data_IF_300123923791
#
_entry.id   IF_300123923791
#
_cell.length_a   1.000
_cell.length_b   1.000
_cell.length_c   1.000
_cell.angle_alpha   90.00
_cell.angle_beta   90.00
_cell.angle_gamma   90.00
#
_symmetry.space_group_name_H-M   'P 1'
#
loop_
_entity.id
_entity.type
_entity.pdbx_description
1 polymer ?
#
# COMPACT_ATOMS: atom_id res chain seq x y z
N UNK A 1 -16.23 31.98 -0.60
CA UNK A 1 -15.16 32.41 0.43
C UNK A 1 -15.60 32.96 1.40
N UNK A 2 -15.81 31.92 3.26
CA UNK A 2 -16.05 32.60 4.17
C UNK A 2 -14.85 32.85 4.84
N UNK A 3 -14.60 34.43 5.52
CA UNK A 3 -13.67 35.01 6.28
C UNK A 3 -14.01 33.96 7.65
N UNK A 4 -12.65 33.47 7.95
CA UNK A 4 -12.97 33.03 9.55
C UNK A 4 -12.44 34.02 10.50
N UNK A 5 -12.67 35.09 10.60
CA UNK A 5 -12.08 35.67 12.06
C UNK A 5 -11.61 35.09 13.05
N UNK A 6 -10.73 35.95 13.41
CA UNK A 6 -9.73 35.74 14.40
C UNK A 6 -10.38 36.10 15.63
N UNK A 7 -11.14 35.32 16.20
CA UNK A 7 -11.21 35.67 17.82
C UNK A 7 -10.42 35.26 18.41
N UNK A 8 -10.13 36.56 19.56
CA UNK A 8 -9.09 36.49 20.13
C UNK A 8 -9.59 35.75 21.82
N UNK A 9 -8.62 35.17 22.09
CA UNK A 9 -8.64 33.91 23.23
C UNK A 9 -9.27 34.85 24.70
N UNK A 10 -10.06 34.18 25.29
CA UNK A 10 -10.78 34.60 26.81
C UNK A 10 -9.90 33.52 27.67
N UNK A 11 -9.50 33.94 28.61
CA UNK A 11 -8.25 33.32 29.61
C UNK A 11 -8.79 31.95 30.77
N UNK A 12 -9.80 31.36 30.41
CA UNK A 12 -10.93 30.64 31.53
C UNK A 12 -11.00 29.67 30.47
N UNK A 13 -10.54 28.84 29.79
CA UNK A 13 -10.58 27.54 28.94
C UNK A 13 -10.11 26.42 29.49
N UNK A 14 -10.05 25.91 30.69
CA UNK A 14 -9.26 24.58 31.34
C UNK A 14 -9.29 23.34 30.07
N UNK A 15 -8.32 23.69 29.81
CA UNK A 15 -8.18 21.98 28.70
C UNK A 15 -8.28 20.74 29.27
N UNK A 16 -9.39 20.21 28.35
CA UNK A 16 -9.48 18.85 28.08
C UNK A 16 -8.51 18.00 28.98
N UNK A 17 -9.24 16.43 28.95
CA UNK A 17 -8.35 15.87 30.00
C UNK A 17 -7.49 14.98 28.66
N UNK A 18 -7.90 15.09 27.66
CA UNK A 18 -6.91 15.37 26.30
C UNK A 18 -6.13 16.15 25.47
N UNK A 19 -6.47 17.53 25.64
CA UNK A 19 -5.69 18.46 25.53
C UNK A 19 -4.15 18.96 25.75
N UNK A 20 -3.58 18.95 25.00
CA UNK A 20 -2.13 19.65 25.39
C UNK A 20 -1.87 20.90 24.60
N UNK A 21 -0.52 22.38 24.89
CA UNK A 21 -0.48 23.14 23.89
C UNK A 21 0.91 22.41 23.53
N UNK A 22 0.61 22.45 21.94
CA UNK A 22 1.82 21.93 21.34
C UNK A 22 3.45 23.25 21.60
N UNK A 23 4.37 23.14 21.16
CA UNK A 23 5.37 24.13 21.19
C UNK A 23 5.39 25.46 20.17
N UNK A 24 4.25 25.56 19.58
CA UNK A 24 4.10 26.60 18.48
C UNK A 24 2.74 27.87 19.39
N UNK A 25 2.28 27.08 20.23
CA UNK A 25 1.10 27.54 21.34
C UNK A 25 0.13 27.12 20.69
N UNK A 26 -0.22 25.91 20.02
CA UNK A 26 -1.25 25.34 19.20
C UNK A 26 -2.14 24.72 20.17
N UNK A 27 -3.56 24.64 20.27
CA UNK A 27 -4.04 23.26 21.39
C UNK A 27 -4.13 22.32 20.13
N UNK A 28 -3.88 21.07 21.14
CA UNK A 28 -4.02 19.82 20.42
C UNK A 28 -4.08 18.40 21.21
N UNK A 29 -4.65 17.77 20.44
CA UNK A 29 -5.03 16.71 21.83
C UNK A 29 -4.84 15.29 21.31
N UNK A 30 -4.23 14.53 22.62
CA UNK A 30 -3.84 13.05 22.60
C UNK A 30 -4.80 12.32 22.84
N UNK A 31 -4.93 11.21 21.96
CA UNK A 31 -5.74 10.06 21.70
C UNK A 31 -7.18 10.44 22.22
N UNK A 32 -7.54 11.44 21.22
CA UNK A 32 -9.43 12.24 21.62
C UNK A 32 -10.24 10.44 20.99
N UNK A 33 -9.49 9.63 20.51
CA UNK A 33 -10.75 8.28 20.49
C UNK A 33 -10.94 8.36 22.01
N UNK A 34 -10.82 8.38 23.25
CA UNK A 34 -10.98 8.37 24.55
C UNK A 34 -12.10 9.36 25.31
N UNK A 35 -12.30 10.86 24.58
CA UNK A 35 -12.74 12.03 24.76
C UNK A 35 -14.39 11.51 24.26
N UNK A 36 -15.48 11.62 24.24
CA UNK A 36 -17.11 11.44 24.14
C UNK A 36 -16.99 10.57 23.02
N UNK A 37 -16.56 9.37 22.81
CA UNK A 37 -16.76 8.47 21.41
C UNK A 37 -17.98 7.86 21.48
N UNK A 38 -19.17 8.50 21.30
CA UNK A 38 -20.91 7.49 21.57
C UNK A 38 -20.48 6.09 20.57
N UNK A 39 -19.89 5.86 19.70
CA UNK A 39 -19.40 5.31 18.82
C UNK A 39 -18.70 4.13 19.48
N UNK A 40 -17.61 4.53 20.62
CA UNK A 40 -16.69 3.19 21.16
C UNK A 40 -17.70 2.90 22.73
N UNK A 41 -18.23 4.25 23.39
CA UNK A 41 -19.11 3.66 24.18
C UNK A 41 -20.17 2.40 23.58
N UNK A 42 -20.75 2.50 22.89
CA UNK A 42 -21.85 1.94 22.23
C UNK A 42 -21.54 0.55 21.74
N UNK A 43 -20.25 0.62 21.24
CA UNK A 43 -19.68 -1.00 20.99
C UNK A 43 -19.11 -1.64 21.91
N UNK A 44 -18.20 -0.33 22.95
CA UNK A 44 -18.20 -1.46 24.44
C UNK A 44 -19.71 -2.04 25.46
N UNK A 45 -20.62 -1.42 25.30
CA UNK A 45 -21.67 -1.46 25.85
C UNK A 45 -21.80 -2.96 25.80
N UNK A 46 -22.50 -2.83 23.64
CA UNK A 46 -22.75 -4.20 23.46
C UNK A 46 -21.94 -5.67 23.64
N UNK A 47 -20.61 -5.30 23.86
CA UNK A 47 -19.41 -5.92 24.08
C UNK A 47 -19.85 -6.95 25.79
N UNK A 48 -19.87 -5.99 26.54
CA UNK A 48 -20.34 -5.93 27.58
C UNK A 48 -21.47 -7.18 27.81
N UNK A 49 -22.39 -6.52 27.06
CA UNK A 49 -24.09 -6.96 27.31
C UNK A 49 -23.59 -8.54 26.67
N UNK A 50 -22.39 -8.80 25.75
CA UNK A 50 -22.65 -10.19 24.82
C UNK A 50 -23.43 -9.98 23.82
N UNK A 51 -23.96 -9.01 23.23
CA UNK A 51 -24.54 -8.96 22.08
C UNK A 51 -23.80 -8.84 20.82
N UNK A 52 -24.40 -9.08 19.88
CA UNK A 52 -23.50 -9.44 18.18
C UNK A 52 -23.39 -8.21 17.89
N UNK A 53 -22.16 -7.73 17.50
CA UNK A 53 -21.21 -6.67 17.04
C UNK A 53 -22.00 -6.34 15.35
N UNK A 54 -22.87 -5.52 15.39
CA UNK A 54 -22.67 -4.90 13.95
C UNK A 54 -21.36 -4.64 13.33
N UNK A 55 -21.21 -4.62 12.13
CA UNK A 55 -20.07 -4.94 11.65
C UNK A 55 -20.48 -3.33 10.93
N UNK A 56 -21.02 -3.02 10.88
CA UNK A 56 -21.28 -0.85 10.19
C UNK A 56 -20.78 -0.66 11.65
N UNK A 57 -21.23 -0.65 12.66
CA UNK A 57 -20.62 -0.04 13.96
C UNK A 57 -19.01 -0.46 14.33
N UNK A 58 -18.59 -1.26 14.45
CA UNK A 58 -17.81 -1.68 14.36
C UNK A 58 -16.52 -1.04 13.07
N UNK A 59 -17.05 -0.68 11.90
CA UNK A 59 -16.43 0.14 10.46
C UNK A 59 -16.32 1.82 11.61
N UNK A 60 -17.37 2.14 11.83
CA UNK A 60 -17.11 3.47 12.51
C UNK A 60 -16.39 3.39 13.59
N UNK A 61 -16.22 2.64 14.48
CA UNK A 61 -15.34 2.81 15.68
C UNK A 61 -14.01 2.82 15.19
N UNK A 62 -13.34 2.08 14.05
CA UNK A 62 -12.39 1.61 13.81
C UNK A 62 -12.29 3.22 12.98
N UNK A 63 -13.02 3.84 12.43
CA UNK A 63 -12.88 5.15 11.45
C UNK A 63 -12.71 6.25 12.27
N UNK A 64 -13.21 6.43 13.26
CA UNK A 64 -13.28 7.52 14.70
C UNK A 64 -11.72 6.95 15.19
N UNK A 65 -11.36 6.15 15.77
CA UNK A 65 -10.33 5.48 16.37
C UNK A 65 -9.09 5.88 15.65
N UNK A 66 -9.26 5.59 13.90
CA UNK A 66 -8.15 5.39 13.41
C UNK A 66 -8.17 7.76 13.10
N UNK A 67 -9.02 8.36 12.86
CA UNK A 67 -9.21 9.56 12.99
C UNK A 67 -8.60 10.38 13.80
N UNK A 68 -8.68 9.87 15.17
CA UNK A 68 -8.51 10.67 16.36
C UNK A 68 -7.23 10.04 17.62
N UNK A 69 -6.98 8.63 16.83
CA UNK A 69 -5.43 8.02 17.15
C UNK A 69 -4.28 9.00 16.38
N UNK A 70 -3.39 10.25 17.54
CA UNK A 70 -2.17 11.06 16.47
C UNK A 70 -1.42 10.31 17.98
N UNK A 71 0.15 10.30 17.13
CA UNK A 71 1.35 10.08 17.89
C UNK A 71 1.85 11.08 17.69
N UNK A 72 2.93 11.99 19.17
CA UNK A 72 3.41 13.03 19.15
C UNK A 72 4.92 12.81 18.28
N UNK A 73 5.02 13.47 17.42
CA UNK A 73 6.08 13.61 16.40
C UNK A 73 6.76 15.34 16.63
N UNK A 74 8.80 14.57 16.12
CA UNK A 74 9.23 15.78 16.10
C UNK A 74 8.41 17.64 15.18
N UNK A 75 7.86 17.28 14.21
CA UNK A 75 7.15 18.28 13.70
C UNK A 75 5.52 17.97 13.95
N UNK A 76 5.07 17.58 15.20
CA UNK A 76 2.99 17.83 15.36
C UNK A 76 2.91 16.67 15.62
N UNK A 77 1.83 16.38 15.74
CA UNK A 77 0.77 15.14 16.06
C UNK A 77 0.51 14.34 14.56
N UNK A 78 1.03 12.66 14.13
CA UNK A 78 0.58 12.38 13.04
C UNK A 78 -0.50 11.54 13.61
N UNK A 79 -1.39 11.26 12.81
CA UNK A 79 -2.25 10.20 12.43
C UNK A 79 -1.62 8.82 12.41
N UNK A 80 -2.02 7.73 13.42
CA UNK A 80 -1.71 6.40 13.25
C UNK A 80 -2.89 5.79 12.42
N UNK A 81 -2.61 5.37 11.26
CA UNK A 81 -3.51 4.39 10.43
C UNK A 81 -3.53 2.85 11.53
N UNK A 82 -4.49 2.93 11.79
CA UNK A 82 -4.79 1.58 12.56
C UNK A 82 -4.19 0.26 11.59
N UNK A 83 -4.29 0.06 10.23
CA UNK A 83 -3.71 -0.49 9.64
C UNK A 83 -2.04 -1.04 9.60
N UNK A 84 -1.34 -0.04 10.66
CA UNK A 84 -0.37 -0.47 11.08
C UNK A 84 0.22 -1.60 12.23
N UNK A 85 -0.73 -1.71 13.11
CA UNK A 85 -0.88 -2.30 14.34
C UNK A 85 -0.48 -3.80 14.25
N UNK A 86 -1.10 -4.52 12.79
CA UNK A 86 -1.56 -5.64 13.09
C UNK A 86 0.15 -6.56 12.43
N UNK A 87 0.41 -6.11 11.39
CA UNK A 87 1.75 -6.19 10.70
C UNK A 87 2.96 -6.15 12.45
N UNK A 88 2.64 -5.10 13.52
CA UNK A 88 4.12 -4.66 14.11
C UNK A 88 3.45 -5.59 15.55
N UNK A 89 2.53 -6.73 15.70
CA UNK A 89 2.42 -7.61 16.63
C UNK A 89 2.28 -8.97 16.25
N UNK A 90 1.95 -8.95 14.81
CA UNK A 90 1.75 -10.30 14.11
C UNK A 90 2.64 -10.88 14.06
N UNK A 91 3.86 -10.01 13.24
CA UNK A 91 4.58 -10.80 12.38
C UNK A 91 5.62 -11.44 13.91
N UNK A 92 6.16 -10.20 14.83
CA UNK A 92 6.81 -11.02 16.13
C UNK A 92 6.54 -12.48 16.27
N UNK A 93 4.82 -12.24 16.49
CA UNK A 93 4.44 -13.55 17.69
C UNK A 93 4.63 -14.38 16.33
N UNK A 94 3.71 -14.89 15.26
CA UNK A 94 4.08 -16.00 14.04
C UNK A 94 5.57 -16.15 14.35
N UNK A 95 6.55 -15.08 14.36
CA UNK A 95 8.31 -15.55 13.61
C UNK A 95 8.74 -16.48 14.95
N UNK A 96 8.24 -15.60 16.20
CA UNK A 96 8.46 -16.86 17.26
C UNK A 96 7.81 -17.96 17.97
N UNK A 97 6.59 -18.51 17.45
CA UNK A 97 5.85 -19.25 17.12
C UNK A 97 6.63 -20.36 16.04
N UNK A 98 7.28 -20.00 15.21
CA UNK A 98 7.66 -20.90 14.14
C UNK A 98 8.81 -21.05 14.57
N UNK A 99 9.70 -20.39 15.37
CA UNK A 99 11.38 -20.73 15.78
C UNK A 99 11.04 -21.78 16.95
N UNK A 100 9.63 -22.06 17.40
CA UNK A 100 9.54 -23.18 18.47
C UNK A 100 9.46 -25.05 18.00
N UNK A 101 9.04 -25.24 16.47
CA UNK A 101 9.03 -26.01 15.85
C UNK A 101 9.15 -26.21 14.36
N UNK A 102 10.01 -27.23 13.79
CA UNK A 102 9.77 -27.08 11.90
C UNK A 102 8.82 -26.81 11.66
N UNK A 103 7.77 -27.87 12.30
CA UNK A 103 6.00 -28.33 11.97
C UNK A 103 5.42 -27.15 11.93
N UNK A 104 5.99 -26.28 13.22
CA UNK A 104 4.98 -25.05 13.20
C UNK A 104 5.68 -24.26 12.51
N UNK A 105 6.82 -24.04 11.70
CA UNK A 105 7.44 -22.96 10.91
C UNK A 105 6.72 -23.75 9.19
N UNK A 106 6.70 -24.60 8.92
CA UNK A 106 5.98 -24.19 7.95
C UNK A 106 4.36 -24.44 8.23
N UNK A 107 3.83 -24.61 8.96
CA UNK A 107 2.25 -24.18 9.25
C UNK A 107 2.28 -22.51 8.63
N UNK A 108 2.70 -22.05 9.85
CA UNK A 108 2.60 -20.92 9.32
C UNK A 108 3.64 -20.06 8.09
N UNK A 109 4.56 -20.63 7.73
CA UNK A 109 4.99 -19.95 6.27
C UNK A 109 3.91 -20.45 5.46
N UNK A 110 3.16 -21.36 5.59
CA UNK A 110 1.79 -21.66 4.55
C UNK A 110 0.52 -21.09 4.89
N UNK A 111 -0.19 -20.81 6.18
CA UNK A 111 -0.76 -19.88 6.77
C UNK A 111 -1.24 -18.28 5.93
N UNK A 112 0.48 -17.92 6.56
CA UNK A 112 1.04 -16.48 6.29
C UNK A 112 0.31 -15.58 4.91
N UNK A 113 0.72 -16.14 3.75
CA UNK A 113 0.52 -15.60 2.46
C UNK A 113 -1.15 -15.77 2.22
N UNK A 114 -2.04 -16.96 2.59
CA UNK A 114 -3.01 -16.77 2.77
C UNK A 114 -3.79 -15.71 3.65
N UNK A 115 -3.25 -15.84 4.82
CA UNK A 115 -4.45 -14.65 5.55
C UNK A 115 -3.74 -13.48 5.05
N UNK A 116 -2.74 -13.03 4.83
CA UNK A 116 -2.33 -11.69 3.71
C UNK A 116 -3.19 -11.41 2.87
N UNK A 117 -3.54 -12.66 2.00
CA UNK A 117 -3.93 -12.51 0.32
C UNK A 117 -6.06 -11.81 1.09
N UNK A 118 -6.41 -13.02 2.34
CA UNK A 118 -7.26 -13.16 2.80
C UNK A 118 -7.47 -11.83 3.14
N UNK A 119 -6.74 -10.53 4.00
CA UNK A 119 -6.76 -9.25 4.29
C UNK A 119 -6.73 -8.58 3.19
N UNK A 120 -5.92 -8.59 2.40
CA UNK A 120 -6.00 -7.79 0.95
C UNK A 120 -7.42 -8.12 0.18
N UNK A 121 -7.73 -8.99 0.05
CA UNK A 121 -9.35 -9.17 -0.77
C UNK A 121 -10.09 -8.39 0.41
N UNK A 122 -10.39 -8.86 1.41
CA UNK A 122 -11.61 -8.26 2.59
C UNK A 122 -11.28 -6.34 2.21
N UNK A 123 -9.68 -6.34 2.65
CA UNK A 123 -9.67 -4.74 2.98
C UNK A 123 -9.69 -3.76 1.79
N UNK A 124 -8.70 -4.47 0.62
CA UNK A 124 -8.41 -3.54 -0.59
C UNK A 124 -9.72 -3.55 -1.50
N UNK A 125 -10.78 -4.43 -1.51
CA UNK A 125 -11.99 -4.30 -2.35
C UNK A 125 -12.86 -3.05 -1.70
N UNK A 126 -12.46 -3.07 -0.08
CA UNK A 126 -13.44 -1.62 0.80
C UNK A 126 -12.56 -0.53 0.76
N UNK A 127 -11.80 0.07 0.94
CA UNK A 127 -10.62 1.22 1.41
C UNK A 127 -10.27 1.39 0.13
N UNK A 128 -9.58 0.73 -0.64
CA UNK A 128 -8.85 0.74 -1.71
C UNK A 128 -7.27 1.25 -1.68
N UNK A 129 -6.94 2.24 -0.18
CA UNK A 129 -5.16 2.39 0.27
C UNK A 129 -5.22 2.05 1.46
N UNK A 130 -4.20 1.36 1.56
CA UNK A 130 -4.32 1.30 3.11
C UNK A 130 -2.45 0.75 3.39
N UNK A 131 -2.21 1.26 4.46
CA UNK A 131 -0.94 1.74 4.95
C UNK A 131 0.14 0.08 5.41
N UNK A 132 -1.00 -0.81 5.63
CA UNK A 132 -0.66 -2.36 5.98
C UNK A 132 0.61 -2.85 5.17
N UNK A 133 0.22 -3.06 4.25
CA UNK A 133 1.87 -3.79 2.72
C UNK A 133 2.80 -3.13 2.92
N UNK A 134 2.92 -2.15 3.28
CA UNK A 134 4.08 -0.94 3.59
C UNK A 134 4.55 -1.08 5.12
N UNK A 135 3.99 -0.78 5.69
CA UNK A 135 3.96 -0.95 7.06
C UNK A 135 4.47 -2.28 7.42
N UNK A 136 4.09 -3.56 6.84
CA UNK A 136 4.49 -5.12 7.00
C UNK A 136 6.13 -5.14 6.01
N UNK A 137 5.96 -4.48 4.73
CA UNK A 137 7.23 -4.67 4.48
C UNK A 137 8.05 -3.92 5.02
N UNK A 138 8.31 -2.72 5.27
CA UNK A 138 9.40 -1.86 6.62
C UNK A 138 9.65 -2.30 7.69
N UNK A 139 8.50 -2.74 8.46
CA UNK A 139 8.76 -3.85 10.03
C UNK A 139 9.89 -5.18 9.68
N UNK A 140 9.04 -5.94 8.45
CA UNK A 140 9.92 -7.23 8.16
C UNK A 140 11.52 -6.78 7.91
N UNK A 141 11.74 -5.77 6.82
CA UNK A 141 13.20 -5.58 6.87
C UNK A 141 13.86 -4.83 7.72
N UNK A 142 13.19 -4.23 8.66
CA UNK A 142 13.88 -3.60 10.32
C UNK A 142 14.01 -4.89 11.38
N UNK A 143 13.10 -5.38 11.18
CA UNK A 143 12.95 -6.51 12.21
C UNK A 143 14.65 -7.82 11.73
N UNK A 144 14.31 -8.54 10.58
CA UNK A 144 14.98 -8.98 9.85
C UNK A 144 16.82 -8.49 10.26
N UNK A 145 17.16 -7.45 10.04
CA UNK A 145 18.02 -6.43 10.51
C UNK A 145 18.36 -6.80 11.72
N UNK A 146 17.19 -6.03 12.80
CA UNK A 146 17.21 -6.36 13.90
C UNK A 146 17.63 -7.67 14.44
N UNK A 147 17.25 -9.20 14.04
CA UNK A 147 17.39 -10.41 14.59
C UNK A 147 18.91 -10.78 13.94
N UNK A 148 19.71 -10.00 13.06
CA UNK A 148 20.75 -10.21 12.34
C UNK A 148 21.63 -9.47 13.34
N UNK A 149 21.24 -8.50 13.77
CA UNK A 149 22.22 -7.98 14.79
C UNK A 149 22.61 -8.17 16.01
N UNK A 150 21.63 -8.82 16.42
CA UNK A 150 21.11 -9.96 17.64
C UNK A 150 21.61 -11.37 17.88
N UNK A 151 21.44 -11.67 16.87
CA UNK A 151 21.37 -13.56 16.92
C UNK A 151 22.71 -13.56 16.22
N UNK A 152 22.98 -13.34 15.00
CA UNK A 152 24.02 -13.65 14.09
C UNK A 152 25.27 -13.14 14.45
N UNK A 153 25.58 -11.57 14.38
CA UNK A 153 26.71 -11.07 14.61
C UNK A 153 27.22 -11.48 16.29
N UNK A 154 26.89 -11.89 17.16
CA UNK A 154 27.25 -11.91 17.97
C UNK A 154 28.10 -13.58 18.11
N UNK A 155 27.33 -14.63 17.68
CA UNK A 155 28.28 -15.44 17.55
C UNK A 155 29.57 -15.41 16.71
N UNK A 156 29.79 -14.27 16.55
CA UNK A 156 31.56 -13.84 15.62
C UNK A 156 31.83 -14.20 14.45
N UNK A 157 31.14 -14.75 13.90
CA UNK A 157 31.42 -15.45 11.96
C UNK A 157 31.41 -14.20 11.21
N UNK A 158 30.79 -13.12 11.73
CA UNK A 158 30.51 -12.15 10.59
C UNK A 158 31.78 -11.07 10.95
N UNK A 159 32.15 -10.42 10.01
CA UNK A 159 33.00 -9.80 9.77
C UNK A 159 32.71 -8.06 9.50
N UNK A 160 33.24 -7.59 10.71
CA UNK A 160 32.95 -5.90 10.25
C UNK A 160 32.58 -5.12 8.80
N UNK A 161 33.26 -5.95 7.99
CA UNK A 161 33.24 -5.66 6.39
C UNK A 161 31.87 -6.48 6.10
N UNK A 162 31.47 -7.46 6.24
CA UNK A 162 30.71 -7.89 5.65
C UNK A 162 29.07 -7.57 6.53
N UNK A 163 28.88 -7.06 7.75
CA UNK A 163 28.37 -6.07 8.75
C UNK A 163 28.20 -4.94 7.70
N UNK A 164 29.24 -4.00 7.67
CA UNK A 164 29.31 -2.92 7.03
C UNK A 164 28.58 -3.46 5.27
N UNK A 165 28.80 -4.67 4.61
CA UNK A 165 28.08 -4.00 3.47
C UNK A 165 26.56 -4.33 3.59
N UNK A 166 25.79 -5.12 4.29
CA UNK A 166 24.76 -5.37 4.66
C UNK A 166 23.68 -4.30 5.44
N UNK A 167 24.50 -3.59 6.03
CA UNK A 167 24.37 -2.16 6.63
C UNK A 167 23.90 -1.01 5.83
N UNK A 168 24.77 -0.90 4.53
CA UNK A 168 24.68 -0.27 3.45
C UNK A 168 23.49 -0.83 2.20
N UNK A 169 23.98 -2.27 2.33
CA UNK A 169 22.55 -2.56 1.86
C UNK A 169 21.13 -2.35 1.69
N UNK A 170 20.94 -2.19 3.15
CA UNK A 170 19.62 -1.73 3.57
C UNK A 170 19.49 -0.43 3.97
N UNK A 171 20.10 0.26 3.75
CA UNK A 171 20.47 1.58 3.38
C UNK A 171 20.34 1.84 2.49
N UNK A 172 20.81 1.67 1.26
CA UNK A 172 20.26 1.95 0.04
C UNK A 172 18.57 1.64 -0.53
N UNK A 173 18.43 0.49 0.09
CA UNK A 173 17.00 -0.16 -0.33
C UNK A 173 15.84 0.72 0.01
N UNK A 174 16.25 1.30 1.49
CA UNK A 174 15.74 2.00 2.13
C UNK A 174 15.65 3.35 1.02
N UNK A 175 16.64 4.13 0.80
CA UNK A 175 16.70 5.50 0.17
C UNK A 175 15.96 5.34 -0.99
N UNK A 176 16.24 4.22 -2.11
CA UNK A 176 16.06 3.91 -3.21
C UNK A 176 13.75 3.93 -3.08
N UNK A 177 13.65 3.12 -2.03
CA UNK A 177 12.04 3.08 -1.68
C UNK A 177 11.67 4.55 -1.43
N UNK A 178 12.58 5.27 -1.17
CA UNK A 178 12.47 7.19 -0.42
C UNK A 178 11.89 7.78 -1.88
N UNK A 179 12.66 7.36 -2.64
CA UNK A 179 12.98 7.87 -3.95
C UNK A 179 11.53 7.65 -5.09
N UNK A 180 11.49 6.24 -4.75
CA UNK A 180 10.67 5.84 -5.65
C UNK A 180 8.96 6.11 -5.30
N UNK A 181 9.12 6.75 -3.89
CA UNK A 181 7.80 7.47 -3.03
C UNK A 181 7.64 8.80 -3.58
N UNK A 182 8.52 9.42 -4.37
CA UNK A 182 8.98 11.20 -4.43
C UNK A 182 7.43 11.16 -5.32
N UNK A 183 6.97 10.07 -6.24
CA UNK A 183 5.84 10.24 -6.97
C UNK A 183 5.76 9.24 -8.38
N UNK A 184 4.67 9.21 -8.87
CA UNK A 184 4.80 8.21 -9.96
C UNK A 184 4.85 9.24 -11.83
N UNK A 185 4.75 10.37 -11.45
CA UNK A 185 4.43 11.41 -12.78
C UNK A 185 2.88 11.56 -13.15
N UNK A 186 1.91 11.93 -12.25
CA UNK A 186 0.71 12.61 -12.48
C UNK A 186 0.62 13.50 -13.82
N UNK A 187 -0.55 13.18 -14.83
CA UNK A 187 -1.29 13.56 -15.30
C UNK A 187 -1.67 15.23 -15.05
N UNK A 188 -0.88 16.32 -15.40
CA UNK A 188 -1.30 17.58 -14.73
C UNK A 188 -2.33 17.83 -15.97
N UNK A 189 -3.65 18.71 -15.93
CA UNK A 189 -4.62 19.45 -16.77
C UNK A 189 -3.25 20.29 -17.36
N UNK A 190 -3.65 20.04 -19.02
CA UNK A 190 -3.14 21.70 -19.34
C UNK A 190 -3.87 22.94 -19.45
N UNK A 191 -3.19 24.22 -18.57
CA UNK A 191 -4.08 24.88 -18.81
C UNK A 191 -4.85 25.67 -20.36
N UNK A 192 -4.17 25.00 -21.25
CA UNK A 192 -5.06 24.91 -22.92
C UNK A 192 -6.18 24.64 -22.74
N UNK A 193 -5.91 23.23 -21.88
CA UNK A 193 -6.94 22.59 -22.11
C UNK A 193 -8.80 23.02 -21.44
N UNK A 194 -8.32 23.74 -20.80
CA UNK A 194 -9.21 24.36 -19.87
C UNK A 194 -9.84 25.48 -20.02
N UNK A 195 -9.56 26.18 -21.26
CA UNK A 195 -9.41 26.99 -22.08
C UNK A 195 -10.93 27.51 -23.19
N UNK A 196 -10.99 25.73 -23.63
CA UNK A 196 -11.74 25.23 -24.88
C UNK A 196 -12.60 24.33 -24.82
N UNK A 197 -14.25 25.25 -24.69
CA UNK A 197 -15.27 24.90 -24.71
C UNK A 197 -16.22 24.07 -23.67
N UNK A 198 -17.06 24.29 -22.97
CA UNK A 198 -18.21 23.71 -22.99
C UNK A 198 -18.92 23.28 -23.79
N UNK A 199 -18.26 22.27 -24.29
CA UNK A 199 -19.31 21.66 -25.19
C UNK A 199 -20.93 20.80 -24.50
N UNK A 200 -21.89 21.63 -24.53
CA UNK A 200 -23.48 21.15 -24.28
C UNK A 200 -23.17 19.64 -24.59
N UNK A 201 -22.83 18.66 -23.42
CA UNK A 201 -23.58 16.82 -24.03
C UNK A 201 -25.45 17.79 -23.35
N UNK A 202 -26.12 17.68 -24.44
CA UNK A 202 -27.38 17.95 -24.23
C UNK A 202 -27.91 16.42 -23.08
N UNK A 203 -28.72 16.54 -22.30
CA UNK A 203 -28.96 15.45 -21.95
C UNK A 203 -29.93 14.62 -22.23
N UNK A 204 -29.39 13.69 -22.41
CA UNK A 204 -30.32 12.45 -22.97
C UNK A 204 -31.45 12.39 -22.10
N UNK A 205 -32.47 12.44 -22.52
CA UNK A 205 -34.29 12.53 -22.24
C UNK A 205 -34.13 11.47 -20.93
N UNK A 206 -34.73 11.36 -19.77
CA UNK A 206 -35.28 10.42 -19.11
C UNK A 206 -36.33 9.22 -19.96
N UNK A 207 -35.79 8.38 -20.14
CA UNK A 207 -36.80 7.10 -20.28
C UNK A 207 -36.66 5.91 -19.11
N UNK A 208 -38.03 5.90 -18.37
CA UNK A 208 -37.94 5.12 -16.97
C UNK A 208 -37.45 3.68 -16.85
N UNK A 209 -36.76 3.58 -15.65
CA UNK A 209 -36.41 2.55 -14.61
C UNK A 209 -37.28 1.52 -14.64
N UNK A 210 -37.44 0.73 -15.35
CA UNK A 210 -38.19 -0.52 -15.69
C UNK A 210 -36.81 -1.68 -16.32
N UNK A 211 -36.72 -2.65 -15.13
CA UNK A 211 -36.41 -4.31 -14.95
C UNK A 211 -35.27 -4.68 -15.75
N UNK A 212 -34.08 -5.12 -15.23
CA UNK A 212 -33.76 -6.67 -14.96
C UNK A 212 -32.67 -6.74 -16.01
N UNK A 213 -31.66 -7.30 -15.65
CA UNK A 213 -31.03 -8.81 -16.00
C UNK A 213 -30.79 -8.38 -17.29
N UNK A 214 -29.02 -8.68 -17.55
CA UNK A 214 -28.92 -10.14 -18.88
C UNK A 214 -28.06 -9.52 -19.69
N UNK A 215 -26.82 -10.83 -20.05
CA UNK A 215 -25.94 -10.78 -20.76
C UNK A 215 -26.26 -10.19 -22.28
N UNK A 216 -24.88 -9.58 -22.67
CA UNK A 216 -24.65 -9.91 -24.55
C UNK A 216 -25.44 -9.34 -25.39
N UNK A 217 -24.93 -8.23 -26.14
CA UNK A 217 -25.33 -7.43 -27.40
C UNK A 217 -24.05 -6.98 -27.45
N UNK A 218 -23.12 -7.43 -28.95
CA UNK A 218 -23.53 -7.74 -30.26
C UNK A 218 -24.27 -6.32 -30.63
N UNK A 219 -23.19 -5.55 -31.39
CA UNK A 219 -23.54 -4.68 -31.84
C UNK A 219 -23.90 -5.27 -33.45
N UNK A 220 -25.24 -4.88 -34.15
CA UNK A 220 -25.38 -5.37 -35.58
C UNK A 220 -25.26 -3.71 -36.12
N UNK A 221 -24.84 -4.32 -37.25
CA UNK A 221 -24.42 -3.15 -38.16
C UNK A 221 -25.74 -2.55 -38.83
N UNK A 222 -25.67 -1.14 -39.16
CA UNK A 222 -26.70 -0.31 -39.75
C UNK A 222 -25.98 0.01 -40.81
N UNK A 223 -26.41 -0.18 -41.93
CA UNK A 223 -25.27 0.20 -43.08
C UNK A 223 -26.87 1.22 -44.18
N UNK A 224 -25.69 2.35 -44.55
CA UNK A 224 -26.51 3.27 -45.77
C UNK A 224 -27.91 3.50 -46.20
N UNK A 225 -28.26 4.42 -46.83
CA UNK A 225 -28.05 4.59 -47.85
C UNK A 225 -28.89 6.30 -48.26
N UNK A 226 -27.70 6.89 -48.51
CA UNK A 226 -28.50 8.66 -49.68
C UNK A 226 -28.87 7.50 -50.92
N UNK A 227 -29.37 8.48 -52.28
CA UNK A 227 -29.24 8.82 -53.70
C UNK A 227 -28.53 8.96 -54.31
N UNK A 228 -28.14 8.56 -55.43
CA UNK A 228 -26.71 8.90 -56.89
C UNK A 228 -26.65 10.12 -57.39
N UNK A 229 -25.43 10.43 -57.91
CA UNK A 229 -25.32 10.76 -59.12
C UNK A 229 -23.74 10.87 -59.49
N UNK A 230 -24.04 9.79 -61.14
CA UNK A 230 -23.24 10.51 -61.64
C UNK A 230 -21.50 10.93 -61.69
N UNK A 231 -20.47 9.99 -62.41
CA UNK A 231 -19.86 10.69 -63.22
C UNK A 231 -18.37 10.77 -62.90
N UNK A 232 -17.59 9.93 -63.57
CA UNK A 232 -16.10 10.20 -64.50
C UNK A 232 -14.65 9.74 -63.31
N UNK A 233 -13.87 8.35 -63.76
CA UNK A 233 -12.51 8.53 -63.25
C UNK A 233 -11.26 9.27 -63.91
N UNK A 234 -10.16 10.08 -63.95
CA UNK A 234 -9.40 9.40 -63.88
C UNK A 234 -7.85 9.77 -62.79
N UNK A 235 -7.62 8.72 -62.08
CA UNK A 235 -5.90 8.64 -61.99
C UNK A 235 -4.93 9.07 -61.18
N UNK A 236 -4.80 8.66 -60.12
CA UNK A 236 -3.32 8.50 -59.17
C UNK A 236 -2.77 9.88 -58.64
N UNK A 237 -2.61 9.92 -57.67
CA UNK A 237 -1.65 10.69 -56.78
C UNK A 237 -1.46 10.03 -55.40
N UNK A 238 -0.14 9.24 -55.00
CA UNK A 238 -0.05 8.79 -54.15
C UNK A 238 -0.42 9.55 -52.49
N UNK A 239 -0.79 8.99 -51.14
CA UNK A 239 -0.07 9.09 -49.61
C UNK A 239 -1.63 9.78 -49.10
N UNK A 240 -1.56 8.66 -48.36
CA UNK A 240 -2.49 8.95 -46.79
C UNK A 240 -2.57 7.70 -45.96
N UNK A 241 -1.63 7.33 -45.13
CA UNK A 241 -1.22 6.34 -44.36
C UNK A 241 -2.39 6.72 -43.58
N UNK A 242 -3.86 5.60 -43.39
CA UNK A 242 -4.29 5.39 -42.17
C UNK A 242 -4.49 7.00 -40.73
N UNK A 243 -4.43 7.98 -40.66
CA UNK A 243 -5.29 8.04 -39.37
C UNK A 243 -6.85 8.17 -39.11
N UNK A 244 -6.71 6.84 -38.38
CA UNK A 244 -7.84 6.10 -38.57
C UNK A 244 -7.81 6.52 -36.68
N UNK A 245 -8.83 6.89 -36.43
CA UNK A 245 -9.59 6.89 -35.21
C UNK A 245 -9.04 6.66 -33.50
N UNK A 246 -8.27 8.00 -33.17
CA UNK A 246 -7.77 7.80 -31.74
C UNK A 246 -8.19 8.28 -30.99
N UNK A 247 -9.24 9.50 -31.03
CA UNK A 247 -9.87 10.45 -30.90
C UNK A 247 -11.10 10.71 -30.00
N UNK A 248 -11.40 8.70 -29.36
CA UNK A 248 -12.35 9.09 -28.52
C UNK A 248 -11.46 7.64 -27.39
N UNK A 249 -10.43 7.36 -27.74
CA UNK A 249 -10.40 6.09 -26.53
C UNK A 249 -9.28 7.29 -25.38
N UNK A 250 -8.58 8.52 -25.55
CA UNK A 250 -8.07 8.84 -25.28
C UNK A 250 -8.59 9.97 -23.76
N UNK A 251 -9.88 10.02 -23.58
CA UNK A 251 -10.45 10.71 -22.60
C UNK A 251 -10.66 10.38 -21.61
N UNK A 252 -10.25 10.32 -20.34
CA UNK A 252 -10.56 9.90 -18.90
C UNK A 252 -12.19 10.83 -18.38
N UNK A 253 -12.57 9.84 -17.81
CA UNK A 253 -14.25 10.62 -17.35
C UNK A 253 -13.72 10.89 -15.87
N UNK A 254 -13.24 10.54 -15.08
CA UNK A 254 -12.67 10.48 -13.78
C UNK A 254 -11.87 11.80 -13.64
N UNK A 255 -10.65 11.84 -14.45
CA UNK A 255 -10.01 12.84 -14.30
C UNK A 255 -10.16 14.00 -14.86
N UNK A 256 -11.16 14.26 -16.33
CA UNK A 256 -11.59 14.70 -17.07
C UNK A 256 -10.66 15.74 -18.21
N UNK A 257 -9.66 14.53 -18.23
CA UNK A 257 -8.73 15.20 -19.77
C UNK A 257 -8.41 13.89 -20.66
N UNK A 258 -7.45 14.72 -21.38
CA UNK A 258 -6.98 13.72 -22.61
C UNK A 258 -6.06 12.75 -22.01
N UNK A 259 -5.96 12.03 -22.05
CA UNK A 259 -4.72 11.30 -21.26
C UNK A 259 -3.55 11.22 -22.71
N UNK A 260 -2.40 11.16 -21.99
CA UNK A 260 -1.24 11.12 -22.97
C UNK A 260 -1.27 9.97 -23.57
N UNK A 261 -0.31 9.93 -24.38
CA UNK A 261 0.24 8.23 -24.91
C UNK A 261 0.76 7.23 -23.66
N UNK A 262 -0.04 6.22 -23.84
CA UNK A 262 0.67 5.48 -22.69
C UNK A 262 -0.20 5.67 -21.37
N UNK A 263 -0.73 6.76 -21.26
CA UNK A 263 -0.87 6.80 -19.81
C UNK A 263 -2.13 6.41 -19.43
N UNK A 264 -2.06 6.22 -17.59
CA UNK A 264 -3.30 5.55 -17.39
C UNK A 264 -4.30 5.92 -16.28
N UNK A 265 -5.50 5.61 -16.19
CA UNK A 265 -6.03 5.68 -14.56
C UNK A 265 -5.89 4.78 -13.50
N UNK A 266 -5.64 5.10 -12.36
CA UNK A 266 -5.59 4.41 -11.71
C UNK A 266 -6.68 4.86 -10.57
N UNK A 267 -7.57 3.62 -10.55
CA UNK A 267 -8.69 3.70 -9.61
C UNK A 267 -8.25 3.34 -8.17
N UNK A 268 -7.63 3.05 -8.00
CA UNK A 268 -7.05 3.18 -6.60
C UNK A 268 -6.21 4.96 -6.03
N UNK A 269 -5.85 5.19 -6.38
CA UNK A 269 -5.16 6.78 -6.51
C UNK A 269 -5.96 7.79 -6.87
N UNK A 270 -7.03 7.41 -7.51
CA UNK A 270 -7.91 8.25 -8.30
C UNK A 270 -7.53 9.17 -9.17
N UNK A 271 -6.37 9.16 -9.98
CA UNK A 271 -5.78 9.73 -10.71
C UNK A 271 -5.30 9.03 -11.87
N UNK A 272 -4.72 9.93 -12.89
CA UNK A 272 -4.38 9.53 -14.21
C UNK A 272 -2.77 9.77 -13.78
N UNK A 273 -2.07 8.91 -14.41
CA UNK A 273 -0.86 8.56 -14.45
C UNK A 273 0.13 8.10 -15.57
N UNK A 274 1.56 8.77 -16.03
CA UNK A 274 2.10 8.83 -16.82
C UNK A 274 2.65 7.56 -17.00
N UNK A 275 2.98 6.88 -18.50
CA UNK A 275 3.25 5.45 -18.30
C UNK A 275 2.80 4.22 -17.71
N UNK A 276 1.73 4.32 -16.69
CA UNK A 276 1.24 3.64 -15.71
C UNK A 276 1.65 2.21 -16.36
N UNK A 277 2.47 1.47 -15.22
CA UNK A 277 2.37 -0.22 -15.32
C UNK A 277 1.81 -0.81 -14.45
N UNK A 278 1.91 -0.26 -12.63
CA UNK A 278 0.93 -0.43 -11.70
C UNK A 278 0.42 -0.15 -10.83
N UNK A 279 -0.73 0.00 -9.85
CA UNK A 279 -0.39 0.51 -8.42
C UNK A 279 0.23 -0.72 -7.29
N UNK A 280 1.05 -0.55 -6.98
CA UNK A 280 1.46 -1.25 -5.91
C UNK A 280 1.31 -0.90 -4.49
N UNK A 281 1.36 -1.96 -3.84
CA UNK A 281 0.32 -1.94 -2.41
C UNK A 281 1.47 -1.68 -1.41
N UNK A 282 2.93 -2.30 -2.10
CA UNK A 282 3.52 -2.93 -0.96
C UNK A 282 4.63 -1.10 -0.87
N UNK A 283 4.13 -0.61 -1.43
CA UNK A 283 5.30 1.11 -1.84
C UNK A 283 3.64 2.10 -1.34
N UNK A 284 2.74 1.40 -1.01
CA UNK A 284 1.51 2.18 -1.35
C UNK A 284 1.12 3.85 -2.40
N UNK A 285 1.38 3.29 -3.77
CA UNK A 285 1.58 4.30 -4.67
C UNK A 285 1.89 3.74 -6.18
N UNK A 286 1.23 4.21 -7.02
CA UNK A 286 1.74 3.82 -8.56
C UNK A 286 3.06 3.62 -8.63
N UNK A 287 3.70 3.11 -10.01
CA UNK A 287 4.79 2.93 -10.62
C UNK A 287 4.32 3.87 -12.02
N UNK A 288 4.99 4.77 -12.20
CA UNK A 288 5.06 5.50 -13.94
C UNK A 288 6.20 5.74 -13.90
N UNK A 289 6.18 6.62 -14.91
CA UNK A 289 7.31 7.31 -16.13
C UNK A 289 7.85 7.87 -14.45
N UNK A 290 7.77 8.41 -14.13
CA UNK A 290 9.11 9.09 -12.70
C UNK A 290 9.55 7.93 -11.98
N UNK A 291 8.89 7.39 -11.50
CA UNK A 291 9.30 6.44 -10.50
C UNK A 291 9.64 5.18 -11.00
N UNK A 292 9.47 4.59 -12.26
CA UNK A 292 9.86 3.25 -12.60
C UNK A 292 11.64 2.65 -12.32
N UNK A 293 12.15 3.53 -12.42
CA UNK A 293 13.67 2.90 -12.47
C UNK A 293 14.36 2.79 -11.09
N UNK A 294 13.36 3.92 -9.95
CA UNK A 294 13.50 3.77 -8.43
C UNK A 294 13.13 2.47 -8.09
N UNK A 295 12.06 2.22 -8.50
CA UNK A 295 11.30 1.26 -8.08
C UNK A 295 12.35 -0.03 -8.56
N UNK A 296 12.52 -0.23 -9.84
CA UNK A 296 13.23 -1.42 -9.92
C UNK A 296 14.64 -1.39 -9.38
N UNK A 297 15.70 0.03 -9.14
CA UNK A 297 16.83 0.17 -8.19
C UNK A 297 16.13 -0.44 -6.60
N UNK A 298 15.17 -0.26 -5.96
CA UNK A 298 14.30 -0.64 -4.79
C UNK A 298 14.71 -2.12 -4.58
N UNK A 299 14.10 -2.80 -5.60
CA UNK A 299 13.51 -4.37 -5.90
C UNK A 299 15.36 -5.24 -5.90
N UNK A 300 16.26 -4.87 -7.19
CA UNK A 300 17.36 -4.88 -6.86
C UNK A 300 18.41 -4.85 -5.62
N UNK A 301 18.08 -3.57 -5.00
CA UNK A 301 18.74 -4.09 -3.54
C UNK A 301 18.57 -4.26 -2.66
N UNK A 302 17.13 -4.30 -2.95
CA UNK A 302 16.00 -5.35 -1.45
C UNK A 302 16.95 -6.99 -2.01
N UNK A 303 16.73 -7.72 -3.47
CA UNK A 303 17.54 -8.71 -3.61
C UNK A 303 18.75 -9.23 -3.41
N UNK A 304 19.36 -8.64 -3.38
CA UNK A 304 21.11 -8.27 -3.35
C UNK A 304 20.94 -8.29 -2.14
N UNK A 305 20.81 -7.53 -1.07
CA UNK A 305 20.78 -7.79 0.53
C UNK A 305 20.15 -8.53 0.87
N UNK A 306 19.30 -9.16 0.86
CA UNK A 306 18.48 -10.57 1.21
C UNK A 306 19.26 -11.67 0.79
N UNK A 307 19.73 -11.51 -0.60
CA UNK A 307 20.45 -13.07 -0.67
C UNK A 307 21.70 -13.13 0.45
N UNK A 308 22.38 -11.92 0.04
CA UNK A 308 23.86 -12.11 0.97
C UNK A 308 23.31 -12.07 2.15
N UNK A 309 22.16 -11.73 2.87
CA UNK A 309 21.86 -11.76 4.17
C UNK A 309 22.07 -13.26 4.26
N UNK A 310 20.83 -13.75 3.57
CA UNK A 310 20.74 -15.40 3.55
C UNK A 310 22.04 -16.56 3.96
N UNK A 311 22.97 -15.56 3.11
CA UNK A 311 24.26 -16.73 2.72
C UNK A 311 24.86 -16.51 3.85
N UNK A 312 25.10 -15.22 4.65
CA UNK A 312 25.66 -14.85 6.14
C UNK A 312 24.86 -15.84 6.93
N UNK A 313 23.92 -15.50 7.41
CA UNK A 313 23.09 -16.78 8.40
C UNK A 313 23.25 -18.16 8.04
N UNK A 314 23.73 -18.53 6.89
CA UNK A 314 23.11 -19.93 6.87
C UNK A 314 24.86 -20.44 7.15
N UNK A 315 25.93 -19.60 7.23
CA UNK A 315 27.44 -19.71 7.17
C UNK A 315 27.65 -19.68 8.56
N UNK A 316 26.82 -18.87 9.18
CA UNK A 316 27.47 -18.97 11.30
C UNK A 316 26.18 -20.01 11.28
N UNK A 317 25.05 -20.61 10.90
CA UNK A 317 24.40 -21.52 11.75
C UNK A 317 24.39 -22.64 11.19
N UNK A 318 25.38 -22.98 9.92
CA UNK A 318 25.21 -24.32 9.59
C UNK A 318 26.98 -24.42 9.20
N UNK A 319 27.60 -24.25 9.50
CA UNK A 319 29.33 -24.07 9.23
C UNK A 319 29.62 -25.11 8.31
N UNK A 320 29.78 -26.22 9.08
CA UNK A 320 30.08 -27.67 8.07
C UNK A 320 29.48 -28.04 6.83
N UNK A 321 28.13 -27.66 6.62
CA UNK A 321 27.04 -27.80 5.05
C UNK A 321 27.73 -26.78 4.02
N UNK A 322 27.29 -27.11 2.74
CA UNK A 322 27.25 -26.22 1.72
C UNK A 322 26.32 -25.36 1.38
N UNK A 323 26.21 -23.98 1.22
CA UNK A 323 25.34 -23.22 1.14
C UNK A 323 23.82 -23.84 0.89
N UNK A 324 24.19 -24.91 -0.61
CA UNK A 324 22.76 -25.41 -1.45
C UNK A 324 22.50 -26.20 0.00
N UNK A 325 23.00 -27.16 0.35
CA UNK A 325 22.25 -28.13 1.92
C UNK A 325 21.98 -27.21 2.42
N UNK A 326 22.51 -26.23 3.02
CA UNK A 326 21.94 -25.32 4.49
C UNK A 326 21.04 -24.82 4.39
N UNK A 327 20.63 -24.18 3.03
CA UNK A 327 19.43 -23.97 2.30
C UNK A 327 17.74 -24.82 2.62
N UNK A 328 18.22 -26.45 2.47
CA UNK A 328 17.83 -27.64 2.29
C UNK A 328 17.23 -28.11 3.84
N UNK A 329 18.51 -28.10 4.60
CA UNK A 329 18.31 -28.68 5.78
C UNK A 329 19.93 -28.65 6.68
N UNK A 330 19.64 -28.12 7.98
CA UNK A 330 20.48 -27.75 9.02
C UNK A 330 20.15 -28.95 10.03
N UNK A 331 21.04 -29.96 10.27
CA UNK A 331 20.94 -30.95 11.31
C UNK A 331 21.12 -30.15 12.61
N UNK A 332 21.97 -29.73 12.77
CA UNK A 332 22.88 -28.89 14.04
C UNK A 332 22.33 -28.00 14.65
N UNK A 333 21.06 -27.53 13.85
CA UNK A 333 19.97 -26.43 15.19
C UNK A 333 18.67 -27.15 15.44
N UNK A 334 18.64 -27.81 15.28
CA UNK A 334 17.37 -29.15 15.63
C UNK A 334 18.21 -29.77 16.77
N UNK A 335 19.10 -29.82 16.62
CA UNK A 335 19.74 -31.38 17.65
C UNK A 335 20.17 -30.66 18.99
N UNK A 336 20.66 -29.46 19.09
CA UNK A 336 20.91 -28.53 20.56
C UNK A 336 19.93 -28.59 21.86
N UNK A 337 18.74 -28.34 20.65
CA UNK A 337 17.39 -28.18 21.48
C UNK A 337 16.72 -29.30 22.28
N UNK A 338 17.12 -30.92 21.77
CA UNK A 338 17.21 -32.07 22.03
C UNK A 338 17.98 -31.67 23.48
N UNK A 339 19.55 -31.51 23.44
CA UNK A 339 20.46 -31.73 24.39
C UNK A 339 19.97 -30.94 25.66
N UNK A 340 19.41 -29.74 25.13
CA UNK A 340 19.44 -28.80 26.90
C UNK A 340 17.90 -29.84 27.49
N UNK A 341 16.75 -30.02 27.03
CA UNK A 341 15.97 -30.74 27.53
C UNK A 341 16.27 -32.15 28.42
N UNK A 342 17.81 -32.86 27.52
CA UNK A 342 18.03 -34.22 28.60
C UNK A 342 19.06 -33.37 29.90
N UNK A 343 19.53 -32.58 29.91
CA UNK A 343 20.54 -32.07 30.55
C UNK A 343 19.84 -31.79 32.34
N UNK A 344 18.90 -31.57 32.30
CA UNK A 344 18.23 -31.34 33.57
C UNK A 344 17.49 -32.60 34.64
N UNK A 345 18.13 -33.60 33.47
CA UNK A 345 17.46 -34.78 34.94
C UNK A 345 18.96 -35.92 35.16
N UNK A 346 20.04 -35.08 35.80
CA UNK A 346 20.85 -36.56 36.60
C UNK A 346 21.30 -35.41 37.86
#
# INVERSE_FOLDING_TARGET
MKKRSNKAAEPDDTLCCCEYVDRLGGRSHVAACCCDCEDLDEACDRWMKREPQNPDSLSRVAATVTDRLRVPWISGAKKVDLSLIPPLILLPILLHIAALHYLLGIVVLTALPGMVLWYYYFTHRKKGRTLFFLSLALFSLFYMYYLFLTEVVPRGDVTNVQLGIITLGVALTLLALMHTKKGPGYVKPSPADTHSTVTYHSPLQEVDSAYHNGLRHQVVIANRTSPAEQGAEPRAVAGSVLEKDSGKRNWCPFCKLVRPPRAGHCRICSACVLRLDHHCVWINSCVGQANHRSFLLTLFFFLLTSLYGISLVLQSVCPTQSLLTALLYCPDVYSQSSFISAGHFY
#
